data_IF_155749599318
#
_entry.id   IF_155749599318
#
_cell.length_a   1.000
_cell.length_b   1.000
_cell.length_c   1.000
_cell.angle_alpha   90.00
_cell.angle_beta   90.00
_cell.angle_gamma   90.00
#
_symmetry.space_group_name_H-M   'P 1'
#
loop_
_entity.id
_entity.type
_entity.pdbx_description
1 polymer ?
#
# COMPACT_ATOMS: atom_id res chain seq x y z
N UNK A 1 -14.85 -16.39 -25.74
CA UNK A 1 -14.97 -16.98 -24.51
C UNK A 1 -15.78 -15.20 -23.70
N UNK A 2 -16.63 -15.82 -23.15
CA UNK A 2 -17.89 -14.61 -23.09
C UNK A 2 -17.95 -14.28 -21.67
N UNK A 3 -18.34 -12.87 -21.81
CA UNK A 3 -18.55 -11.70 -20.60
C UNK A 3 -18.87 -11.94 -19.44
N UNK A 4 -19.68 -13.85 -19.54
CA UNK A 4 -20.71 -14.31 -18.51
C UNK A 4 -19.24 -14.85 -17.48
N UNK A 5 -18.19 -16.14 -18.07
CA UNK A 5 -17.05 -16.43 -17.47
C UNK A 5 -16.09 -15.33 -16.32
N UNK A 6 -16.30 -14.32 -17.11
CA UNK A 6 -15.60 -13.07 -16.46
C UNK A 6 -16.40 -12.59 -15.16
N UNK A 7 -17.36 -12.65 -15.49
CA UNK A 7 -18.75 -12.02 -14.39
C UNK A 7 -18.42 -13.23 -13.36
N UNK A 8 -18.52 -14.27 -13.48
CA UNK A 8 -18.27 -15.24 -12.16
C UNK A 8 -17.14 -15.55 -11.48
N UNK A 9 -16.07 -14.88 -12.27
CA UNK A 9 -14.74 -15.07 -11.77
C UNK A 9 -14.15 -14.03 -11.43
N UNK A 10 -15.12 -12.98 -11.71
CA UNK A 10 -14.49 -11.63 -10.80
C UNK A 10 -12.99 -11.27 -10.98
N UNK A 11 -12.36 -10.98 -9.88
CA UNK A 11 -10.78 -10.16 -9.79
C UNK A 11 -10.05 -11.77 -9.84
N UNK A 12 -10.33 -13.21 -9.74
CA UNK A 12 -9.77 -14.19 -9.51
C UNK A 12 -8.19 -14.72 -10.53
N UNK A 13 -8.66 -14.01 -11.92
CA UNK A 13 -7.57 -14.69 -13.08
C UNK A 13 -6.50 -13.19 -12.62
N UNK A 14 -7.12 -11.85 -11.90
CA UNK A 14 -6.15 -10.80 -11.94
C UNK A 14 -5.13 -10.40 -10.47
N UNK A 15 -5.46 -10.98 -9.82
CA UNK A 15 -4.59 -11.18 -8.14
C UNK A 15 -3.27 -11.55 -8.60
N UNK A 16 -2.50 -11.19 -7.52
CA UNK A 16 -1.18 -11.24 -7.90
C UNK A 16 -0.76 -11.57 -9.70
N UNK A 17 -1.36 -10.70 -10.34
CA UNK A 17 -0.62 -11.23 -11.97
C UNK A 17 0.88 -10.33 -12.56
N UNK A 18 1.30 -9.64 -11.26
CA UNK A 18 2.52 -8.88 -11.20
C UNK A 18 3.54 -10.38 -10.85
N UNK A 19 3.65 -11.37 -10.09
CA UNK A 19 4.15 -12.36 -9.51
C UNK A 19 3.87 -13.05 -11.09
N UNK A 20 2.95 -13.43 -11.45
CA UNK A 20 2.44 -14.38 -12.84
C UNK A 20 3.11 -13.61 -14.30
N UNK A 21 3.45 -12.22 -14.69
CA UNK A 21 3.81 -11.72 -15.61
C UNK A 21 5.49 -11.90 -15.75
N UNK A 22 5.64 -12.90 -16.81
CA UNK A 22 7.71 -13.24 -17.20
C UNK A 22 7.58 -11.52 -17.13
N UNK A 23 9.33 -11.74 -17.19
CA UNK A 23 10.05 -10.89 -17.06
C UNK A 23 10.08 -9.59 -15.97
N UNK A 24 9.14 -9.91 -14.99
CA UNK A 24 9.21 -9.21 -13.33
C UNK A 24 10.65 -9.57 -12.48
N UNK A 25 11.13 -8.99 -11.60
CA UNK A 25 12.22 -9.59 -10.84
C UNK A 25 11.42 -10.39 -9.55
N UNK A 26 12.37 -11.23 -9.06
CA UNK A 26 11.50 -11.41 -8.03
C UNK A 26 11.76 -10.74 -7.04
N UNK A 27 10.79 -10.93 -5.89
CA UNK A 27 11.32 -10.50 -4.58
C UNK A 27 11.79 -11.25 -3.88
N UNK A 28 12.79 -10.32 -2.86
CA UNK A 28 12.89 -10.90 -1.72
C UNK A 28 12.75 -11.15 -0.23
N UNK A 29 12.92 -12.03 0.72
CA UNK A 29 11.81 -12.35 1.58
C UNK A 29 13.14 -11.37 2.93
N UNK A 30 12.30 -10.28 3.11
CA UNK A 30 12.82 -9.00 4.19
C UNK A 30 12.40 -9.77 5.97
N UNK A 31 11.56 -10.00 6.10
CA UNK A 31 10.34 -10.79 7.12
C UNK A 31 12.01 -10.84 8.70
N UNK A 32 11.93 -11.88 8.52
CA UNK A 32 13.08 -11.94 9.50
C UNK A 32 14.30 -10.61 9.68
N UNK A 33 14.79 -10.26 8.77
CA UNK A 33 15.91 -8.90 8.78
C UNK A 33 14.57 -7.68 9.50
N UNK A 34 13.07 -8.01 9.22
CA UNK A 34 12.42 -6.67 10.16
C UNK A 34 12.18 -6.56 11.20
N UNK A 35 12.03 -8.00 11.23
CA UNK A 35 12.02 -8.62 12.97
C UNK A 35 12.91 -8.63 13.91
N UNK A 36 14.29 -8.93 13.51
CA UNK A 36 15.23 -8.18 14.29
C UNK A 36 15.41 -6.88 14.46
N UNK A 37 15.02 -6.40 13.86
CA UNK A 37 15.45 -4.35 13.87
C UNK A 37 13.74 -4.26 14.83
N UNK A 38 12.98 -4.50 14.21
CA UNK A 38 11.53 -4.15 15.14
C UNK A 38 11.80 -4.38 16.75
N UNK A 39 12.57 -5.85 16.96
CA UNK A 39 13.29 -6.32 18.24
C UNK A 39 14.18 -5.26 18.67
N UNK A 40 15.31 -4.89 18.07
CA UNK A 40 16.01 -3.59 18.42
C UNK A 40 15.78 -2.78 18.65
N UNK A 41 14.57 -1.93 18.12
CA UNK A 41 13.99 -0.85 18.34
C UNK A 41 13.10 -1.07 19.85
N UNK A 42 12.37 -2.16 19.77
CA UNK A 42 11.58 -2.40 21.08
C UNK A 42 12.34 -2.49 22.41
N UNK A 43 13.47 -2.27 22.01
CA UNK A 43 14.38 -2.56 23.20
C UNK A 43 15.35 -1.16 23.25
N UNK A 44 14.86 -0.16 22.63
CA UNK A 44 15.18 1.54 22.14
C UNK A 44 16.39 1.65 21.57
N UNK A 45 16.89 0.59 20.44
CA UNK A 45 18.16 0.84 19.96
C UNK A 45 17.35 1.39 18.22
N UNK A 46 17.13 2.83 18.49
CA UNK A 46 16.96 3.56 17.69
C UNK A 46 18.34 3.78 16.45
N UNK A 47 18.08 3.72 15.44
CA UNK A 47 19.43 3.30 14.06
C UNK A 47 18.69 4.86 13.05
N UNK A 48 17.70 5.37 13.16
CA UNK A 48 17.22 6.25 11.79
C UNK A 48 18.15 7.11 11.39
N UNK A 49 18.70 7.86 10.79
CA UNK A 49 19.98 8.58 10.53
C UNK A 49 19.16 10.04 10.68
N UNK A 50 19.37 11.17 11.45
CA UNK A 50 19.06 12.17 11.42
C UNK A 50 19.80 13.35 9.83
N UNK A 51 20.52 12.77 8.95
CA UNK A 51 20.68 13.42 7.63
C UNK A 51 19.83 13.46 7.01
N UNK A 52 19.01 12.44 6.87
CA UNK A 52 17.44 12.24 6.20
C UNK A 52 16.35 13.24 6.57
N UNK A 53 15.58 13.23 5.20
CA UNK A 53 13.82 14.17 5.53
C UNK A 53 13.15 12.64 5.21
N UNK A 54 12.48 12.27 6.50
CA UNK A 54 11.65 11.10 6.62
C UNK A 54 10.31 11.45 6.12
N UNK A 55 9.88 11.51 4.33
CA UNK A 55 7.84 11.76 3.71
C UNK A 55 7.05 10.56 4.33
N UNK A 56 5.98 10.89 4.43
CA UNK A 56 4.70 9.95 4.84
C UNK A 56 4.10 10.21 4.04
N UNK A 57 3.62 9.58 2.84
CA UNK A 57 2.56 9.94 1.81
C UNK A 57 1.30 9.18 1.90
N UNK A 58 0.55 9.90 2.89
CA UNK A 58 -0.57 9.28 2.97
C UNK A 58 -1.55 8.85 2.12
N UNK A 59 -2.79 7.74 2.07
CA UNK A 59 -3.43 6.63 1.18
C UNK A 59 -4.97 7.56 0.69
N UNK A 60 -5.85 7.08 0.59
CA UNK A 60 -6.89 7.74 0.17
C UNK A 60 -8.07 8.37 1.36
N UNK A 61 -8.63 9.88 1.19
CA UNK A 61 -9.34 10.14 2.51
C UNK A 61 -8.42 10.73 3.72
N UNK A 62 -6.94 10.64 3.52
CA UNK A 62 -6.27 11.19 4.06
C UNK A 62 -6.35 12.86 5.11
N UNK A 63 -7.46 13.50 3.84
CA UNK A 63 -7.53 15.10 4.01
C UNK A 63 -8.92 14.87 5.04
N UNK A 64 -9.45 13.81 5.24
CA UNK A 64 -11.08 14.02 5.98
C UNK A 64 -10.89 13.36 7.11
N UNK A 65 -9.93 12.22 7.67
CA UNK A 65 -9.63 12.31 9.03
C UNK A 65 -8.20 12.28 9.77
N UNK A 66 -8.82 13.03 10.64
CA UNK A 66 -8.18 13.72 11.95
C UNK A 66 -7.23 12.00 12.31
N UNK A 67 -5.74 12.32 12.63
CA UNK A 67 -4.46 11.75 12.98
C UNK A 67 -4.02 10.65 12.25
N UNK A 68 -4.05 10.61 10.64
CA UNK A 68 -3.60 10.07 9.49
C UNK A 68 -2.48 9.85 9.75
N UNK A 69 -0.88 9.40 10.28
CA UNK A 69 0.35 9.07 10.55
C UNK A 69 0.73 10.25 11.57
N UNK A 70 -0.57 11.20 12.00
CA UNK A 70 0.27 12.26 13.19
C UNK A 70 0.79 11.51 14.44
N UNK A 71 0.82 9.93 15.04
CA UNK A 71 1.82 9.53 15.85
C UNK A 71 2.98 9.01 15.38
N UNK A 72 2.63 8.42 14.28
CA UNK A 72 4.12 8.57 13.30
C UNK A 72 4.93 9.37 13.88
N UNK A 73 4.71 10.75 12.94
CA UNK A 73 5.19 11.80 12.89
C UNK A 73 5.97 12.34 14.18
N UNK A 74 4.78 12.29 15.37
CA UNK A 74 5.10 12.42 16.38
C UNK A 74 6.61 11.72 17.20
N UNK A 75 6.06 10.41 17.02
CA UNK A 75 6.86 9.48 17.24
C UNK A 75 8.51 10.14 16.56
N UNK A 76 8.70 9.98 15.68
CA UNK A 76 9.84 10.53 14.66
C UNK A 76 10.74 11.23 15.58
N UNK A 77 9.53 12.86 15.48
CA UNK A 77 10.23 13.96 16.10
C UNK A 77 10.78 13.91 17.53
N UNK A 78 9.96 13.36 18.12
CA UNK A 78 10.75 12.75 19.72
C UNK A 78 12.04 11.88 19.72
N UNK A 79 12.73 11.31 18.54
CA UNK A 79 13.72 10.84 18.27
C UNK A 79 14.55 11.57 17.22
N UNK A 80 14.11 12.87 17.38
CA UNK A 80 14.98 13.96 16.61
C UNK A 80 15.12 14.10 14.99
N UNK A 81 14.38 13.02 14.38
CA UNK A 81 14.12 13.07 13.09
C UNK A 81 13.73 14.20 12.32
N UNK A 82 13.47 14.52 11.62
CA UNK A 82 13.13 15.21 10.08
C UNK A 82 11.65 14.44 9.34
N UNK A 83 10.67 14.80 9.94
CA UNK A 83 9.41 14.12 9.29
C UNK A 83 8.52 14.73 9.16
N UNK A 84 7.88 14.21 7.59
CA UNK A 84 6.95 15.30 6.92
C UNK A 84 5.79 14.76 6.82
N UNK A 85 4.25 14.62 6.38
CA UNK A 85 3.35 13.95 5.83
C UNK A 85 3.32 14.78 4.86
N UNK A 86 3.13 14.24 3.65
CA UNK A 86 2.96 14.81 2.02
C UNK A 86 1.45 15.45 2.35
N UNK A 87 1.52 16.80 1.75
CA UNK A 87 0.04 17.73 1.33
C UNK A 87 -0.35 17.20 -0.16
N UNK A 88 -1.17 15.93 -0.38
CA UNK A 88 -1.73 16.08 -1.36
C UNK A 88 -3.18 15.89 -1.39
N UNK A 89 -4.23 15.92 -2.51
CA UNK A 89 -5.33 15.55 -3.18
C UNK A 89 -5.08 14.29 -2.89
N UNK A 90 -5.88 13.58 -1.60
CA UNK A 90 -5.51 12.28 -1.87
C UNK A 90 -6.81 11.61 -2.34
N UNK A 91 -7.69 12.04 -2.84
CA UNK A 91 -8.74 11.47 -4.02
C UNK A 91 -8.14 12.07 -5.52
N UNK A 92 -7.60 12.76 -5.89
CA UNK A 92 -7.14 13.22 -7.17
C UNK A 92 -6.20 11.27 -7.79
N UNK A 93 -6.30 11.67 -8.88
CA UNK A 93 -5.61 10.82 -9.98
C UNK A 93 -4.18 9.86 -9.39
N UNK A 94 -3.48 9.18 -9.47
CA UNK A 94 -2.22 8.59 -9.28
C UNK A 94 -1.42 9.59 -10.14
N UNK A 95 -1.09 9.77 -11.29
CA UNK A 95 -0.53 10.98 -12.18
C UNK A 95 -0.90 12.35 -11.85
N UNK A 96 -1.65 12.81 -11.33
CA UNK A 96 -1.58 14.20 -10.53
C UNK A 96 -0.93 13.84 -9.32
N UNK A 97 -1.00 13.33 -8.26
CA UNK A 97 -0.47 13.21 -6.97
C UNK A 97 0.60 12.82 -7.31
N UNK A 98 1.67 11.96 -8.44
CA UNK A 98 2.71 11.93 -8.89
C UNK A 98 3.41 13.08 -8.96
N UNK A 99 3.02 14.05 -10.12
CA UNK A 99 3.55 15.17 -9.87
C UNK A 99 3.52 16.18 -8.82
N UNK A 100 2.40 16.15 -7.93
CA UNK A 100 2.67 17.12 -6.82
C UNK A 100 3.71 16.66 -5.69
N UNK A 101 3.57 15.14 -5.84
CA UNK A 101 4.94 14.76 -4.64
C UNK A 101 5.96 14.84 -5.56
N UNK A 102 6.28 15.11 -6.98
CA UNK A 102 7.49 15.31 -7.49
C UNK A 102 8.44 16.87 -6.92
N UNK A 103 6.94 17.33 -6.86
CA UNK A 103 7.40 19.16 -6.65
C UNK A 103 7.81 19.39 -5.30
N UNK A 104 7.05 18.43 -4.24
CA UNK A 104 7.03 18.42 -2.67
C UNK A 104 8.43 17.84 -2.64
N UNK A 105 9.24 17.08 -2.86
CA UNK A 105 10.21 16.12 -2.80
C UNK A 105 11.47 17.29 -3.07
N UNK A 106 10.76 17.84 -4.48
CA UNK A 106 12.28 18.75 -4.50
C UNK A 106 12.16 20.20 -3.50
N UNK A 107 11.00 20.70 -2.92
CA UNK A 107 10.75 21.62 -2.17
C UNK A 107 11.76 21.18 -0.87
N UNK A 108 11.20 19.90 -0.66
CA UNK A 108 12.16 19.31 0.35
C UNK A 108 13.46 19.11 0.16
N UNK A 109 13.80 19.00 -0.53
CA UNK A 109 15.33 18.89 -0.74
C UNK A 109 16.15 20.47 -1.10
N UNK A 110 15.48 20.63 -2.08
CA UNK A 110 15.91 22.23 -1.94
C UNK A 110 16.07 23.51 -0.51
N UNK A 111 15.06 22.97 0.18
CA UNK A 111 14.93 23.70 1.73
C UNK A 111 15.85 23.00 2.71
N UNK A 112 16.19 21.69 2.82
CA UNK A 112 16.96 20.80 3.61
C UNK A 112 18.68 20.57 3.12
N UNK A 113 18.70 20.57 2.14
CA UNK A 113 19.88 19.67 1.17
C UNK A 113 19.80 18.33 1.68
N UNK A 114 18.74 17.75 2.18
CA UNK A 114 18.70 16.17 2.74
C UNK A 114 18.25 15.71 1.82
N UNK A 115 18.34 14.16 1.68
CA UNK A 115 18.00 12.65 0.78
C UNK A 115 16.78 12.74 1.45
N UNK A 116 15.95 12.21 0.58
CA UNK A 116 14.14 11.96 1.12
C UNK A 116 14.33 10.35 1.54
N UNK A 117 13.60 9.92 2.34
CA UNK A 117 13.02 8.28 2.93
C UNK A 117 11.79 8.09 2.66
N UNK A 118 11.14 7.77 1.98
CA UNK A 118 9.39 7.84 1.23
C UNK A 118 8.95 6.32 2.04
N UNK A 119 7.60 6.83 2.67
CA UNK A 119 6.86 6.05 3.26
C UNK A 119 5.16 5.98 2.44
N UNK A 120 5.13 5.32 1.56
CA UNK A 120 3.54 5.23 1.16
C UNK A 120 2.83 3.94 1.45
N UNK A 121 1.80 4.74 2.28
CA UNK A 121 0.40 3.59 2.79
C UNK A 121 -0.58 3.91 1.64
N UNK A 122 -1.04 2.56 1.41
CA UNK A 122 -2.17 2.45 0.62
C UNK A 122 -2.27 2.82 -0.65
N UNK A 123 -2.67 3.98 -1.49
CA UNK A 123 -2.49 4.74 -2.45
C UNK A 123 -1.55 5.52 -2.19
N UNK A 124 -1.23 6.13 -1.30
CA UNK A 124 0.23 6.82 -1.08
C UNK A 124 1.47 6.61 -1.59
N UNK A 125 1.19 4.76 -1.55
CA UNK A 125 2.80 4.31 -1.94
C UNK A 125 2.07 4.11 -3.53
N UNK A 126 1.36 3.79 -4.12
CA UNK A 126 0.84 4.11 -5.24
C UNK A 126 1.18 5.34 -5.88
N UNK A 127 0.36 6.39 -5.35
CA UNK A 127 1.30 7.32 -5.69
C UNK A 127 2.78 8.16 -5.73
N UNK A 128 3.03 7.37 -4.38
CA UNK A 128 5.56 7.87 -4.68
C UNK A 128 5.87 6.81 -5.44
N UNK A 129 5.32 5.57 -5.50
CA UNK A 129 5.76 4.96 -6.76
C UNK A 129 5.61 5.43 -8.49
N UNK A 130 4.28 5.84 -8.49
CA UNK A 130 4.29 7.06 -9.84
C UNK A 130 5.31 7.77 -9.91
N UNK A 131 5.60 8.93 -8.64
CA UNK A 131 6.52 9.89 -8.91
C UNK A 131 7.86 9.20 -9.32
N UNK A 132 8.27 8.08 -8.99
CA UNK A 132 9.58 7.45 -9.15
C UNK A 132 9.53 7.15 -10.45
N UNK A 133 8.58 6.34 -11.17
CA UNK A 133 8.37 5.88 -12.11
C UNK A 133 7.88 7.26 -13.22
N UNK A 134 7.68 8.13 -13.04
CA UNK A 134 7.94 9.12 -14.11
C UNK A 134 8.39 10.35 -14.31
N UNK A 135 9.10 10.71 -12.93
CA UNK A 135 10.03 11.74 -12.87
C UNK A 135 11.28 11.07 -12.05
N UNK A 136 12.11 9.79 -12.22
CA UNK A 136 13.09 9.11 -11.81
C UNK A 136 14.39 9.97 -12.32
N UNK A 137 14.40 10.62 -13.50
CA UNK A 137 15.60 11.38 -14.04
C UNK A 137 15.82 12.72 -12.97
N UNK A 138 14.55 13.28 -12.29
CA UNK A 138 14.60 14.49 -11.78
C UNK A 138 14.72 14.16 -10.55
N UNK A 139 14.53 13.31 -9.97
CA UNK A 139 14.38 13.08 -8.16
C UNK A 139 15.75 11.76 -7.71
N UNK A 140 15.99 10.87 -8.55
CA UNK A 140 17.39 9.94 -8.47
C UNK A 140 18.35 10.41 -7.24
N UNK A 141 18.78 11.76 -7.42
CA UNK A 141 19.13 11.72 -6.80
C UNK A 141 19.21 12.73 -5.34
N UNK A 142 18.23 12.79 -4.92
CA UNK A 142 16.95 13.61 -3.64
C UNK A 142 16.48 12.61 -2.95
N UNK A 143 16.19 11.03 -3.72
CA UNK A 143 15.34 10.03 -2.88
C UNK A 143 16.21 8.93 -2.88
N UNK A 144 16.70 8.52 -1.83
CA UNK A 144 17.07 6.90 -0.94
C UNK A 144 16.50 5.78 -1.46
N UNK A 145 14.77 5.89 -1.38
CA UNK A 145 14.02 4.51 -1.52
C UNK A 145 12.94 4.98 -1.10
N UNK A 146 12.03 3.35 -1.16
CA UNK A 146 10.91 3.76 -1.19
C UNK A 146 10.40 2.53 -0.34
N UNK A 147 9.27 2.99 0.74
CA UNK A 147 8.56 1.66 1.30
C UNK A 147 6.94 1.64 1.06
N UNK A 148 6.25 0.99 0.84
CA UNK A 148 4.67 0.66 0.29
C UNK A 148 4.77 -0.10 0.93
N UNK A 149 3.66 0.39 1.85
CA UNK A 149 2.92 -0.29 3.03
C UNK A 149 1.33 -0.34 2.47
N UNK A 150 1.06 -1.98 2.50
CA UNK A 150 -0.51 -2.28 1.98
C UNK A 150 -0.89 -1.43 0.92
N UNK A 151 -0.01 -1.06 -0.46
CA UNK A 151 -0.42 -0.41 -1.25
C UNK A 151 -0.87 -1.56 -2.59
N UNK A 152 -1.91 -1.29 -2.98
CA UNK A 152 -2.41 -1.77 -4.16
C UNK A 152 -1.90 -1.94 -5.62
N UNK A 153 -0.48 -1.91 -5.07
CA UNK A 153 0.22 -1.74 -6.22
C UNK A 153 0.48 -2.22 -7.84
N UNK A 154 -0.15 -3.94 -7.62
CA UNK A 154 -0.99 -4.71 -8.57
C UNK A 154 -2.47 -4.23 -8.64
N UNK A 155 -3.04 -3.89 -8.22
CA UNK A 155 -4.50 -3.02 -8.13
C UNK A 155 -5.14 -3.90 -6.83
N UNK A 156 -6.44 -3.65 -6.79
CA UNK A 156 -7.26 -4.00 -6.11
C UNK A 156 -8.49 -4.98 -6.67
N UNK A 157 -8.49 -6.11 -5.81
CA UNK A 157 -9.76 -6.58 -6.31
C UNK A 157 -11.43 -6.05 -5.92
N UNK A 158 -11.36 -5.67 -4.83
CA UNK A 158 -12.51 -4.88 -4.21
C UNK A 158 -12.75 -3.23 -5.84
N UNK A 159 -11.73 -2.79 -5.83
CA UNK A 159 -11.76 -1.73 -6.28
C UNK A 159 -12.22 -2.23 -7.91
N UNK A 160 -11.48 -3.11 -8.57
CA UNK A 160 -11.99 -3.92 -10.14
C UNK A 160 -13.12 -4.55 -9.57
N UNK A 161 -13.77 -4.92 -8.71
CA UNK A 161 -14.98 -5.57 -9.03
C UNK A 161 -15.79 -4.57 -8.56
N UNK A 162 -15.92 -3.96 -8.17
CA UNK A 162 -17.01 -2.63 -7.83
C UNK A 162 -17.41 -1.79 -9.19
N UNK A 163 -16.39 -1.11 -9.84
CA UNK A 163 -16.01 -0.41 -11.03
C UNK A 163 -16.26 -1.27 -12.15
N UNK A 164 -16.27 -3.13 -11.78
CA UNK A 164 -16.42 -3.80 -13.22
C UNK A 164 -18.45 -3.85 -13.90
N UNK A 165 -18.65 -3.09 -15.20
CA UNK A 165 -20.08 -3.37 -15.52
C UNK A 165 -20.44 -4.56 -16.12
N UNK A 166 -21.58 -4.97 -15.82
CA UNK A 166 -22.32 -6.36 -16.03
C UNK A 166 -21.93 -7.29 -15.45
N UNK A 167 -21.37 -7.16 -14.31
CA UNK A 167 -21.69 -8.79 -13.36
C UNK A 167 -23.39 -8.59 -13.07
N UNK A 168 -23.90 -9.93 -13.24
CA UNK A 168 -25.26 -10.27 -12.58
C UNK A 168 -25.32 -11.16 -12.21
N UNK A 169 -24.03 -11.91 -11.86
CA UNK A 169 -24.00 -12.72 -10.68
C UNK A 169 -23.03 -11.55 -9.49
N UNK A 170 -24.56 -12.33 -8.34
CA UNK A 170 -23.43 -11.28 -6.97
C UNK A 170 -23.59 -9.61 -7.04
N UNK A 171 -24.60 -9.58 -6.96
CA UNK A 171 -25.47 -8.16 -7.20
C UNK A 171 -25.62 -7.65 -5.89
N UNK A 172 -26.14 -8.13 -4.66
CA UNK A 172 -26.39 -8.14 -3.38
C UNK A 172 -24.63 -7.99 -2.52
N UNK A 173 -24.22 -8.98 -2.78
CA UNK A 173 -22.92 -9.22 -2.24
C UNK A 173 -22.22 -7.54 -2.85
N UNK A 174 -21.87 -7.16 -3.78
CA UNK A 174 -21.28 -6.30 -4.56
C UNK A 174 -22.03 -4.74 -3.70
N UNK A 175 -23.30 -4.67 -3.91
CA UNK A 175 -24.09 -3.43 -3.21
C UNK A 175 -23.29 -3.77 -1.54
N UNK A 176 -23.50 -4.54 -0.33
CA UNK A 176 -22.86 -4.48 0.21
C UNK A 176 -21.54 -3.95 0.47
N UNK A 177 -20.76 -4.41 -0.47
CA UNK A 177 -18.91 -4.53 -0.31
C UNK A 177 -19.24 -2.90 -1.28
N UNK A 178 -19.59 -2.13 -1.75
CA UNK A 178 -19.98 -0.70 -2.24
C UNK A 178 -19.97 0.33 -1.37
N UNK A 179 -21.50 -0.30 0.10
CA UNK A 179 -21.97 0.47 1.21
C UNK A 179 -20.57 0.03 2.28
N UNK A 180 -19.75 -1.07 2.22
CA UNK A 180 -18.67 -1.11 3.54
C UNK A 180 -17.48 0.13 2.19
N UNK A 181 -16.95 0.04 1.29
CA UNK A 181 -16.18 0.25 0.62
C UNK A 181 -16.72 2.34 1.14
N UNK A 182 -17.89 2.33 0.62
CA UNK A 182 -18.29 3.93 0.66
C UNK A 182 -17.98 4.43 2.19
N UNK A 183 -18.24 3.53 3.38
CA UNK A 183 -18.09 3.95 4.72
C UNK A 183 -16.64 4.13 5.23
N UNK A 184 -16.08 3.42 4.56
CA UNK A 184 -14.17 3.23 4.36
C UNK A 184 -13.60 4.75 3.99
N UNK A 185 -13.84 4.68 2.43
CA UNK A 185 -13.75 5.60 1.36
C UNK A 185 -14.60 6.93 1.38
N UNK A 186 -14.98 7.10 2.35
CA UNK A 186 -16.57 8.28 2.52
C UNK A 186 -17.36 8.74 1.44
N UNK A 187 -17.32 7.85 0.62
CA UNK A 187 -18.03 7.53 -0.77
C UNK A 187 -17.60 8.29 -2.39
N UNK A 188 -16.41 8.37 -2.42
CA UNK A 188 -15.65 8.75 -3.31
C UNK A 188 -15.62 7.63 -4.03
N UNK A 189 -16.11 7.06 -5.20
CA UNK A 189 -15.70 5.99 -6.15
C UNK A 189 -14.54 6.06 -7.41
N UNK A 190 -14.63 7.34 -7.80
CA UNK A 190 -13.74 7.48 -8.53
C UNK A 190 -12.72 7.49 -8.06
N UNK A 191 -12.35 7.96 -6.97
CA UNK A 191 -10.54 7.66 -6.31
C UNK A 191 -9.77 6.20 -6.40
N UNK A 192 -10.74 5.26 -6.63
CA UNK A 192 -10.45 3.76 -6.70
C UNK A 192 -10.07 3.31 -7.86
N UNK A 193 -10.67 4.24 -9.05
CA UNK A 193 -10.34 3.60 -10.83
C UNK A 193 -9.10 3.24 -11.05
N UNK A 194 -8.15 4.04 -10.60
CA UNK A 194 -6.52 3.71 -10.47
C UNK A 194 -6.05 2.97 -9.76
N UNK A 195 -6.93 2.38 -8.70
CA UNK A 195 -6.36 1.03 -8.19
C UNK A 195 -7.11 -0.29 -8.97
N UNK A 196 -7.69 -0.37 -9.70
CA UNK A 196 -8.22 -0.90 -10.35
C UNK A 196 -6.69 -1.79 -11.16
N UNK A 197 -7.06 -3.51 -11.39
CA UNK A 197 -5.60 -4.45 -11.79
C UNK A 197 -5.64 -3.81 -13.37
N UNK A 198 -7.07 -3.25 -14.08
CA UNK A 198 -6.51 -2.74 -15.55
C UNK A 198 -5.87 -1.58 -15.59
N UNK A 199 -6.38 -0.28 -14.54
CA UNK A 199 -5.41 0.68 -14.77
C UNK A 199 -3.85 0.79 -14.54
N UNK A 200 -3.65 -0.19 -13.65
CA UNK A 200 -2.39 -0.73 -12.58
C UNK A 200 -1.67 -1.74 -13.82
N UNK A 201 -2.06 -2.26 -14.55
CA UNK A 201 -1.23 -3.08 -15.45
C UNK A 201 -0.79 -1.84 -16.73
N UNK A 202 -2.00 -0.92 -17.02
CA UNK A 202 -1.64 -0.14 -18.22
C UNK A 202 -0.65 1.54 -17.40
N UNK A 203 -0.75 1.64 -16.40
CA UNK A 203 -0.19 2.29 -15.44
C UNK A 203 1.49 1.31 -15.83
N UNK A 204 1.84 0.58 -15.15
CA UNK A 204 2.99 0.44 -15.10
C UNK A 204 3.61 -0.49 -16.72
N UNK A 205 3.06 -0.54 -17.30
CA UNK A 205 3.28 -0.94 -18.47
C UNK A 205 3.79 0.10 -19.15
N UNK A 206 3.70 1.37 -18.71
CA UNK A 206 3.82 2.82 -19.69
C UNK A 206 5.29 3.35 -18.79
N UNK A 207 5.20 3.10 -17.20
CA UNK A 207 6.19 3.43 -16.54
C UNK A 207 6.25 2.78 -15.58
N UNK A 208 7.68 1.75 -15.97
CA UNK A 208 7.94 1.01 -15.14
C UNK A 208 8.91 1.39 -14.12
N UNK A 209 8.73 0.90 -12.78
CA UNK A 209 9.20 1.75 -11.56
C UNK A 209 11.16 1.11 -11.94
N UNK A 210 11.83 2.35 -12.01
CA UNK A 210 13.37 2.33 -11.86
C UNK A 210 13.78 1.43 -11.05
N UNK A 211 14.91 0.30 -11.90
CA UNK A 211 15.16 -0.65 -11.80
C UNK A 211 16.68 -0.09 -10.31
N UNK A 212 16.47 1.08 -10.32
CA UNK A 212 17.96 1.32 -9.70
C UNK A 212 17.36 1.78 -8.03
N UNK A 213 16.10 2.18 -7.67
CA UNK A 213 15.28 2.32 -6.53
C UNK A 213 15.28 1.50 -5.65
N UNK A 214 15.59 1.57 -4.42
CA UNK A 214 15.70 1.03 -3.47
C UNK A 214 14.08 0.75 -2.92
N UNK A 215 13.15 -0.46 -2.78
CA UNK A 215 11.73 -0.65 -2.43
C UNK A 215 12.14 -1.71 -1.05
N UNK A 216 11.12 -1.48 -0.22
CA UNK A 216 10.57 -2.22 0.59
C UNK A 216 9.21 -2.23 0.10
N UNK A 217 8.07 -3.36 0.33
CA UNK A 217 7.11 -3.63 0.13
C UNK A 217 6.46 -4.33 1.48
N UNK A 218 5.53 -4.35 2.46
CA UNK A 218 5.05 -4.50 3.46
C UNK A 218 3.49 -5.17 3.34
N UNK A 219 2.92 -6.25 3.82
CA UNK A 219 1.94 -6.27 3.98
C UNK A 219 0.96 -7.10 4.46
N UNK A 220 -0.13 -6.93 5.27
CA UNK A 220 -0.71 -7.97 6.78
C UNK A 220 -1.48 -9.07 6.07
N UNK A 221 -2.29 -9.28 7.03
CA UNK A 221 -3.71 -9.54 7.12
C UNK A 221 -4.56 -9.64 8.30
N UNK A 222 -5.80 -9.14 7.73
CA UNK A 222 -6.78 -8.54 9.08
C UNK A 222 -7.10 -9.77 9.76
N UNK A 223 -7.42 -9.35 10.90
CA UNK A 223 -7.96 -10.78 11.92
C UNK A 223 -9.49 -10.64 11.60
N UNK A 224 -10.28 -11.93 11.07
CA UNK A 224 -11.30 -12.49 10.94
C UNK A 224 -12.43 -13.05 12.03
N UNK A 225 -11.71 -12.78 13.53
CA UNK A 225 -12.62 -13.32 14.57
C UNK A 225 -13.93 -13.03 14.88
N UNK A 226 -14.45 -14.24 15.23
CA UNK A 226 -16.26 -14.28 15.39
C UNK A 226 -16.27 -13.00 16.08
N UNK A 227 -16.03 -12.34 17.49
CA UNK A 227 -15.86 -11.16 17.92
C UNK A 227 -16.11 -9.83 17.74
N UNK A 228 -14.96 -9.71 16.42
CA UNK A 228 -14.86 -8.94 15.74
C UNK A 228 -16.12 -8.89 14.33
N UNK A 229 -16.48 -9.87 13.90
CA UNK A 229 -17.71 -10.20 12.59
C UNK A 229 -18.94 -9.82 13.57
N UNK A 230 -18.72 -9.93 14.61
CA UNK A 230 -20.43 -10.39 15.53
C UNK A 230 -20.93 -8.91 15.48
N UNK A 231 -19.96 -7.51 15.80
CA UNK A 231 -20.26 -6.36 15.32
C UNK A 231 -21.11 -5.88 14.21
N UNK A 232 -21.50 -6.68 12.97
CA UNK A 232 -21.88 -6.57 11.79
C UNK A 232 -23.14 -7.13 11.76
N UNK A 233 -23.26 -8.37 12.53
CA UNK A 233 -24.85 -9.00 13.04
C UNK A 233 -25.82 -8.04 13.87
N UNK A 234 -25.14 -7.16 14.41
CA UNK A 234 -26.20 -6.49 15.37
C UNK A 234 -26.48 -5.16 14.47
N UNK A 235 -25.40 -4.60 13.56
CA UNK A 235 -25.77 -3.78 12.27
C UNK A 235 -26.86 -4.33 11.72
N UNK A 236 -26.37 -5.15 10.96
CA UNK A 236 -27.62 -5.61 9.85
C UNK A 236 -28.59 -6.66 10.48
N UNK A 237 -29.04 -6.29 11.90
CA UNK A 237 -30.50 -6.39 12.04
C UNK A 237 -31.09 -5.28 12.64
N UNK A 238 -30.34 -3.70 12.69
CA UNK A 238 -30.46 -2.48 12.29
C UNK A 238 -30.84 -1.86 10.86
N UNK A 239 -30.50 -2.09 10.08
CA UNK A 239 -30.23 -1.68 9.42
C UNK A 239 -31.29 -2.76 7.73
N UNK A 240 -31.56 -3.56 7.91
CA UNK A 240 -32.58 -4.79 7.68
C UNK A 240 -34.21 -5.02 8.18
N UNK A 241 -34.68 -3.61 8.92
CA UNK A 241 -35.87 -3.80 8.96
C UNK A 241 -36.84 -4.48 7.75
N UNK A 242 -36.72 -4.36 6.49
CA UNK A 242 -37.50 -4.16 5.32
C UNK A 242 -37.06 -5.20 4.17
N UNK A 243 -36.35 -5.82 4.57
CA UNK A 243 -36.45 -6.88 3.59
C UNK A 243 -37.88 -8.09 4.26
N UNK A 244 -39.06 -8.07 3.25
CA UNK A 244 -39.49 -9.09 3.41
C UNK A 244 -39.46 -10.02 2.86
N UNK A 245 -38.89 -11.00 4.39
CA UNK A 245 -39.24 -12.15 3.83
C UNK A 245 -40.07 -12.70 3.94
N UNK A 246 -40.58 -13.86 3.08
CA UNK A 246 -41.68 -14.15 2.17
C UNK A 246 -42.57 -14.72 3.52
N UNK A 247 -43.59 -14.06 3.84
CA UNK A 247 -44.46 -15.04 4.75
C UNK A 247 -44.77 -14.36 6.02
N UNK A 248 -45.32 -13.02 6.20
CA UNK A 248 -45.87 -13.08 7.36
C UNK A 248 -46.67 -11.47 7.09
N UNK A 249 -48.01 -11.23 6.85
CA UNK A 249 -48.51 -10.05 6.80
C UNK A 249 -48.79 -9.42 8.32
N UNK A 250 -48.28 -8.14 8.38
CA UNK A 250 -48.99 -7.22 9.70
C UNK A 250 -48.77 -5.82 9.32
N UNK A 251 -49.93 -5.12 9.21
CA UNK A 251 -49.96 -3.84 9.30
C UNK A 251 -49.76 -2.99 10.43
N UNK A 252 -48.60 -2.43 10.78
CA UNK A 252 -48.99 -1.12 11.41
C UNK A 252 -47.77 0.21 11.32
N UNK A 253 -48.39 1.59 11.27
CA UNK A 253 -47.03 2.78 10.64
C UNK A 253 -46.51 2.99 11.69
N UNK A 254 -45.22 2.25 12.16
CA UNK A 254 -44.44 3.39 12.56
C UNK A 254 -43.41 3.93 12.16
N UNK A 255 -43.04 4.88 12.82
CA UNK A 255 -42.35 6.13 12.28
C UNK A 255 -40.86 5.84 12.76
N UNK A 256 -40.30 5.44 11.95
CA UNK A 256 -38.85 4.62 11.95
C UNK A 256 -37.96 5.64 12.27
N UNK A 257 -37.46 6.29 13.50
CA UNK A 257 -36.38 6.76 13.48
C UNK A 257 -35.15 6.01 13.50
N UNK A 258 -34.64 6.34 12.24
CA UNK A 258 -33.02 5.60 11.73
C UNK A 258 -31.82 5.57 12.86
N UNK A 259 -32.02 5.34 13.33
CA UNK A 259 -30.66 5.03 14.30
C UNK A 259 -29.59 4.92 13.24
N UNK A 260 -28.17 6.11 12.98
CA UNK A 260 -27.33 5.74 12.37
C UNK A 260 -26.43 4.51 12.72
N UNK A 261 -26.54 3.48 12.14
CA UNK A 261 -25.59 2.38 12.20
C UNK A 261 -24.23 2.57 11.61
N UNK A 262 -23.18 3.23 12.88
CA UNK A 262 -21.96 3.28 13.06
C UNK A 262 -21.68 1.81 12.61
N UNK A 263 -20.52 1.22 12.14
CA UNK A 263 -19.77 0.17 12.04
C UNK A 263 -18.27 0.98 12.09
N UNK A 264 -17.81 -0.32 12.89
CA UNK A 264 -16.36 0.12 13.58
C UNK A 264 -15.28 -0.11 12.40
N UNK A 265 -14.67 0.59 12.04
CA UNK A 265 -13.51 0.58 11.00
C UNK A 265 -13.02 -0.98 10.41
N UNK A 266 -12.65 -1.55 12.34
CA UNK A 266 -11.77 -2.79 11.66
C UNK A 266 -12.83 -4.10 11.40
N UNK A 267 -14.65 -3.60 11.92
CA UNK A 267 -15.63 -4.99 11.53
C UNK A 267 -15.60 -4.77 9.92
N UNK A 268 -15.70 -3.44 9.10
CA UNK A 268 -15.66 -3.31 7.96
C UNK A 268 -14.65 -3.80 7.20
N UNK A 269 -13.14 -3.65 7.92
CA UNK A 269 -11.89 -4.14 7.05
C UNK A 269 -11.69 -5.71 7.56
N UNK A 270 -12.44 -6.57 8.26
CA UNK A 270 -12.26 -7.56 8.99
C UNK A 270 -13.79 -8.60 7.73
N UNK A 271 -14.78 -8.11 7.30
CA UNK A 271 -15.91 -8.24 6.46
C UNK A 271 -15.12 -8.02 4.90
N UNK A 272 -14.24 -7.34 4.66
CA UNK A 272 -13.96 -7.07 3.16
C UNK A 272 -13.23 -8.81 3.02
N UNK A 273 -12.27 -8.55 3.89
CA UNK A 273 -11.11 -9.65 4.16
C UNK A 273 -11.77 -10.87 3.98
N UNK A 274 -12.64 -11.01 4.87
CA UNK A 274 -13.45 -12.23 4.50
C UNK A 274 -14.04 -12.76 3.25
N UNK A 275 -14.68 -11.76 2.81
CA UNK A 275 -15.46 -11.55 1.38
C UNK A 275 -14.24 -12.07 0.33
N UNK A 276 -13.32 -11.48 0.03
CA UNK A 276 -11.95 -11.69 -0.31
C UNK A 276 -11.35 -12.90 -0.29
N UNK A 277 -11.06 -13.90 1.14
CA UNK A 277 -10.98 -15.71 0.90
C UNK A 277 -12.28 -16.18 0.73
N UNK A 278 -12.92 -16.11 1.11
CA UNK A 278 -14.32 -17.26 0.34
C UNK A 278 -14.94 -16.73 -1.10
N UNK A 279 -14.43 -15.55 -1.93
CA UNK A 279 -14.69 -15.48 -3.05
C UNK A 279 -13.20 -15.61 -3.92
N UNK A 280 -12.07 -15.51 -3.37
CA UNK A 280 -11.03 -15.82 -3.89
C UNK A 280 -9.93 -16.94 -3.67
N UNK A 281 -10.43 -17.45 -2.39
CA UNK A 281 -8.92 -17.90 -1.10
C UNK A 281 -7.76 -16.92 -1.16
N UNK A 282 -8.02 -15.77 -1.01
CA UNK A 282 -6.81 -14.50 -1.01
C UNK A 282 -7.10 -14.24 0.36
N UNK A 283 -5.81 -14.44 0.99
CA UNK A 283 -5.34 -13.43 2.28
C UNK A 283 -5.61 -11.71 1.82
N UNK A 284 -6.16 -10.66 2.95
CA UNK A 284 -6.09 -9.55 2.83
C UNK A 284 -6.15 -8.73 3.97
N UNK A 285 -5.70 -7.67 4.38
CA UNK A 285 -5.61 -6.63 5.44
C UNK A 285 -7.09 -6.44 5.26
N UNK A 286 -8.06 -6.64 4.10
CA UNK A 286 -9.24 -5.97 3.85
C UNK A 286 -9.25 -5.30 2.84
N UNK A 287 -8.49 -4.12 2.61
CA UNK A 287 -8.77 -4.06 0.99
C UNK A 287 -8.02 -4.26 0.08
N UNK A 288 -6.33 -5.02 0.61
CA UNK A 288 -5.39 -4.98 -0.56
C UNK A 288 -5.04 -6.55 -0.42
N UNK A 289 -5.06 -7.09 -1.33
CA UNK A 289 -4.83 -8.40 -1.46
C UNK A 289 -3.22 -9.07 -1.53
N UNK A 290 -2.68 -9.87 -0.19
CA UNK A 290 -1.10 -9.84 0.13
C UNK A 290 -0.52 -10.05 -1.44
N UNK A 291 -0.45 -10.88 -2.22
CA UNK A 291 -0.22 -10.79 -3.59
C UNK A 291 -0.12 -9.14 -4.44
N UNK A 292 -1.21 -8.29 -4.18
CA UNK A 292 -1.67 -7.52 -5.29
C UNK A 292 -0.68 -5.94 -4.18
N UNK A 293 0.11 -6.51 -2.67
CA UNK A 293 1.25 -5.62 -2.41
C UNK A 293 2.13 -5.70 -2.58
N UNK A 294 2.79 -6.71 -3.09
CA UNK A 294 4.67 -7.21 -3.20
C UNK A 294 5.09 -6.80 -4.82
N UNK A 295 5.64 -5.92 -4.83
CA UNK A 295 6.63 -5.42 -5.60
C UNK A 295 7.14 -5.90 -6.39
N UNK A 296 7.52 -5.98 -8.16
CA UNK A 296 8.53 -7.12 -8.08
C UNK A 296 9.75 -5.99 -7.92
N UNK A 297 11.07 -7.02 -7.20
CA UNK A 297 12.04 -6.38 -7.15
C UNK A 297 12.73 -5.80 -5.87
N UNK A 298 11.46 -5.89 -5.46
CA UNK A 298 11.38 -5.60 -3.76
C UNK A 298 12.09 -6.09 -2.64
N UNK A 299 12.61 -5.61 -1.64
CA UNK A 299 12.58 -6.78 -0.17
C UNK A 299 11.24 -6.77 0.50
N UNK A 300 10.43 -7.91 0.30
CA UNK A 300 9.03 -8.13 0.73
C UNK A 300 8.71 -8.54 2.24
N UNK A 301 8.38 -7.76 3.10
CA UNK A 301 8.01 -7.77 4.71
C UNK A 301 6.58 -8.67 4.87
N UNK A 302 6.44 -9.95 5.73
CA UNK A 302 5.33 -10.64 6.11
C UNK A 302 4.98 -10.63 7.17
N UNK A 303 4.48 -9.69 8.03
CA UNK A 303 4.46 -10.05 9.69
C UNK A 303 3.25 -11.04 9.76
N UNK A 304 3.31 -11.83 10.86
CA UNK A 304 2.30 -13.16 11.14
C UNK A 304 1.70 -12.51 11.88
N UNK A 305 1.64 -11.17 12.50
CA UNK A 305 0.57 -10.35 13.36
C UNK A 305 -0.44 -10.03 12.06
N UNK A 306 -1.48 -9.87 12.57
CA UNK A 306 -2.68 -9.83 11.72
C UNK A 306 -3.17 -8.26 12.38
N UNK A 307 -2.83 -7.84 11.28
CA UNK A 307 -3.13 -6.07 11.30
C UNK A 307 -3.77 -6.22 10.05
N UNK A 308 -5.24 -5.18 10.15
CA UNK A 308 -5.92 -4.33 8.60
C UNK A 308 -5.47 -3.06 8.41
N UNK A 309 -5.87 -2.89 7.39
CA UNK A 309 -5.75 -1.96 6.45
C UNK A 309 -4.68 -0.65 7.18
N UNK A 310 -6.20 -0.46 8.49
CA UNK A 310 -6.25 1.17 8.89
C UNK A 310 -4.91 1.17 10.10
N UNK A 311 -4.64 0.08 10.71
CA UNK A 311 -4.19 -0.24 11.72
C UNK A 311 -2.60 0.61 11.79
N UNK A 312 -1.90 0.68 10.85
CA UNK A 312 -0.57 1.22 11.13
C UNK A 312 -0.61 2.75 10.90
N UNK A 313 -1.44 3.32 10.44
CA UNK A 313 -1.74 4.93 9.95
C UNK A 313 -2.42 5.91 10.94
N UNK A 314 -3.65 5.05 11.96
CA UNK A 314 -4.38 5.69 12.83
C UNK A 314 -4.31 5.23 14.26
N UNK A 315 -3.85 3.54 14.54
CA UNK A 315 -3.12 3.24 15.63
C UNK A 315 -2.43 4.31 16.59
N UNK A 316 -2.78 4.24 18.04
CA UNK A 316 -1.95 4.89 19.44
C UNK A 316 -1.01 3.80 19.64
N UNK A 317 -1.20 2.42 19.03
CA UNK A 317 -0.24 1.67 20.12
C UNK A 317 1.07 1.39 19.32
N UNK A 318 2.23 2.09 20.56
CA UNK A 318 3.71 2.15 20.01
C UNK A 318 4.02 1.69 19.10
N UNK A 319 3.70 -0.12 18.89
CA UNK A 319 4.12 -0.76 17.99
C UNK A 319 3.88 -0.33 16.34
N UNK A 320 2.86 0.44 16.15
CA UNK A 320 2.55 0.46 14.70
C UNK A 320 4.13 2.02 14.34
N UNK A 321 3.81 3.16 15.10
CA UNK A 321 4.95 3.66 14.69
C UNK A 321 6.75 3.13 14.46
N UNK A 322 6.53 1.74 15.37
CA UNK A 322 8.18 1.47 15.71
C UNK A 322 8.40 0.78 13.80
N UNK A 323 6.86 -0.05 13.53
CA UNK A 323 6.80 -0.88 12.37
C UNK A 323 7.28 -0.15 11.12
N UNK A 324 6.78 1.15 11.44
CA UNK A 324 7.26 2.62 10.55
C UNK A 324 9.19 2.66 10.83
N UNK A 325 9.25 2.99 11.86
CA UNK A 325 10.71 2.93 11.85
C UNK A 325 11.51 1.68 11.20
N UNK A 326 11.35 0.76 11.48
CA UNK A 326 11.66 -0.79 11.18
C UNK A 326 11.93 -0.75 10.11
N UNK A 327 10.83 -0.70 9.17
CA UNK A 327 10.58 -0.74 7.84
C UNK A 327 11.70 0.26 6.45
N UNK A 328 11.44 1.12 7.46
CA UNK A 328 12.81 2.83 6.87
C UNK A 328 13.84 2.55 7.10
N UNK A 329 14.15 1.52 8.24
CA UNK A 329 15.69 1.26 8.94
C UNK A 329 16.14 -0.28 7.73
N UNK A 330 14.92 -1.17 7.40
CA UNK A 330 15.15 -2.17 6.44
C UNK A 330 15.51 -1.30 5.00
N UNK A 331 14.62 -0.12 4.46
CA UNK A 331 14.87 0.21 3.32
C UNK A 331 16.48 0.98 3.29
N UNK A 332 16.56 1.76 4.15
CA UNK A 332 18.13 2.10 4.13
C UNK A 332 19.41 0.69 3.99
N UNK A 333 19.28 -0.20 4.79
CA UNK A 333 20.13 -1.21 4.69
C UNK A 333 19.81 -1.75 2.86
N UNK A 334 18.82 -2.22 2.43
CA UNK A 334 18.42 -2.74 0.95
C UNK A 334 19.38 -1.27 0.29
N UNK A 335 19.33 -0.10 0.16
CA UNK A 335 19.89 1.18 -0.16
C UNK A 335 21.02 0.97 -0.21
N UNK A 336 21.43 0.98 1.12
CA UNK A 336 23.24 0.55 1.36
C UNK A 336 24.08 -0.39 0.80
N UNK A 337 23.34 -1.92 0.87
CA UNK A 337 24.20 -3.10 0.24
C UNK A 337 23.73 -2.64 -1.45
N UNK A 338 22.62 -1.91 -2.22
CA UNK A 338 22.85 -1.67 -3.53
C UNK A 338 23.57 -0.98 -4.08
N UNK A 339 24.36 0.11 -3.42
CA UNK A 339 25.28 0.99 -3.43
C UNK A 339 26.70 0.49 -3.59
N UNK A 340 26.90 -0.13 -2.76
CA UNK A 340 28.16 -1.26 -2.52
C UNK A 340 28.44 -2.12 -3.76
N UNK A 341 26.94 -3.23 -4.11
CA UNK A 341 27.38 -3.59 -5.14
C UNK A 341 27.74 -3.14 -6.58
N UNK A 342 27.17 -1.91 -6.98
CA UNK A 342 27.53 -0.40 -8.01
C UNK A 342 28.74 -0.72 -7.89
N UNK A 343 29.05 -0.20 -6.68
CA UNK A 343 30.68 0.60 -6.37
C UNK A 343 31.64 -0.57 -6.99
N UNK A 344 31.05 -2.21 -6.80
CA UNK A 344 32.14 -3.16 -6.47
C UNK A 344 32.17 -3.55 -8.04
N UNK A 345 30.78 -3.60 -9.06
CA UNK A 345 31.36 -3.69 -10.48
C UNK A 345 31.95 -2.24 -11.25
N UNK A 346 31.86 -1.49 -10.56
CA UNK A 346 32.82 -0.21 -11.60
C UNK A 346 34.17 -0.73 -11.56
N UNK A 347 34.76 -1.25 -10.45
CA UNK A 347 35.97 -1.60 -10.18
C UNK A 347 36.60 -2.60 -11.19
N UNK A 348 35.79 -3.35 -11.65
CA UNK A 348 36.26 -4.46 -12.43
C UNK A 348 36.49 -4.48 -13.67
N UNK A 349 35.94 -3.41 -14.36
CA UNK A 349 36.20 -2.85 -15.72
C UNK A 349 37.42 -2.21 -16.49
N UNK A 350 38.07 -1.55 -15.43
CA UNK A 350 39.16 -0.65 -15.57
C UNK A 350 40.49 -1.26 -15.92
N UNK A 351 40.29 -2.80 -15.78
CA UNK A 351 42.10 -3.05 -15.55
C UNK A 351 42.49 -3.81 -17.20
N UNK A 352 41.99 -3.81 -18.34
CA UNK A 352 42.14 -4.54 -19.15
C UNK A 352 42.25 -3.50 -20.93
N UNK A 353 43.29 -2.49 -20.24
CA UNK A 353 43.63 -1.79 -21.76
C UNK A 353 44.63 -0.81 -21.03
N UNK A 354 45.88 -1.50 -21.43
CA UNK A 354 47.90 -1.06 -21.39
C UNK A 354 48.30 -2.23 -20.94
N UNK A 355 48.99 -3.01 -22.14
CA UNK A 355 50.08 -3.25 -22.05
C UNK A 355 50.89 -4.39 -23.32
N UNK A 356 51.26 -3.30 -23.92
CA UNK A 356 52.02 -3.23 -25.31
C UNK A 356 53.26 -2.50 -25.76
N UNK A 357 53.51 -1.96 -24.54
CA UNK A 357 55.31 -1.43 -24.85
C UNK A 357 55.94 -2.77 -25.90
N UNK A 358 56.46 -1.98 -27.03
CA UNK A 358 57.81 -2.09 -27.57
C UNK A 358 59.35 -3.00 -26.78
N UNK A 359 59.61 -3.92 -27.18
CA UNK A 359 60.66 -4.28 -27.52
C UNK A 359 61.39 -4.63 -29.07
N UNK A 360 62.10 -3.82 -29.37
CA UNK A 360 63.10 -3.96 -30.86
C UNK A 360 64.46 -5.11 -30.53
N UNK A 361 64.80 -4.68 -31.47
CA UNK A 361 65.82 -5.52 -31.94
C UNK A 361 66.17 -7.32 -32.47
N UNK A 362 66.61 -7.60 -33.63
CA UNK A 362 68.02 -6.76 -34.55
C UNK A 362 67.53 -7.33 -35.82
#
# INVERSE_FOLDING_TARGET
MTRVQTTLRGSADDIGWLQKTPGFPPVEDGTQRFEEILGDISHGLHALPNDYVYLLVPGLFSNHGPLYFVDTKRYFSKLGLTCHIARIHSEAAVETNARELKDYIEELYWGTGKKIVLLGHSKGGVDAAAAASMFWPEIKDKVVGIVLVQSPYGGSPLASDILREGQIADVETRRIMELLICKIIKGDMTALEDLTHDKRRKFLAKYPLPPDLPVVSFHTEAGKSPGVLSTLSHIAHAELPWLPLAGAASEAPATTAKLPVVLPLAAAMAACALHLELRYSEKSDGLVSRKDAEVPGSVVVRPNRKLDHAWMVYSTDPEAFRMCEALMSLLLEVSHKKNRASDSGSCSNTTNTECSTSDGKE
#
